data_IF_081772982431
#
_entry.id   IF_081772982431
#
_cell.length_a   1.000
_cell.length_b   1.000
_cell.length_c   1.000
_cell.angle_alpha   90.00
_cell.angle_beta   90.00
_cell.angle_gamma   90.00
#
_symmetry.space_group_name_H-M   'P 1'
#
loop_
_entity.id
_entity.type
_entity.pdbx_description
1 polymer ?
#
# COMPACT_ATOMS: atom_id res chain seq x y z
N UNK A 1 5.34 -22.38 -24.43
CA UNK A 1 4.56 -21.50 -24.12
C UNK A 1 4.79 -21.45 -22.34
N UNK A 2 5.15 -19.79 -21.94
CA UNK A 2 6.06 -20.06 -20.94
C UNK A 2 5.40 -19.82 -19.26
N UNK A 3 5.40 -21.24 -18.64
CA UNK A 3 4.82 -20.54 -17.16
C UNK A 3 5.45 -19.76 -16.23
N UNK A 4 4.71 -19.41 -15.35
CA UNK A 4 5.00 -18.46 -14.44
C UNK A 4 4.12 -18.58 -12.86
N UNK A 5 5.16 -19.48 -11.84
CA UNK A 5 5.03 -19.83 -10.78
C UNK A 5 5.08 -18.17 -9.88
N UNK A 6 3.75 -18.40 -9.07
CA UNK A 6 3.55 -17.20 -7.95
C UNK A 6 3.85 -17.51 -6.45
N UNK A 7 4.19 -16.36 -6.15
CA UNK A 7 4.69 -16.52 -4.82
C UNK A 7 3.49 -17.82 -4.40
N UNK A 8 2.59 -17.88 -4.31
CA UNK A 8 1.44 -18.99 -3.76
C UNK A 8 1.90 -20.50 -4.02
N UNK A 9 3.07 -20.39 -5.03
CA UNK A 9 3.36 -21.84 -5.39
C UNK A 9 2.25 -22.48 -6.79
N UNK A 10 1.26 -21.21 -7.19
CA UNK A 10 0.26 -21.68 -8.52
C UNK A 10 1.00 -21.02 -9.70
N UNK A 11 0.68 -22.49 -10.70
CA UNK A 11 1.38 -21.92 -11.79
C UNK A 11 -0.22 -21.53 -12.72
N UNK A 12 0.61 -20.46 -13.59
CA UNK A 12 -0.18 -20.12 -15.11
C UNK A 12 0.58 -20.15 -15.92
N UNK A 13 -0.10 -19.71 -17.00
CA UNK A 13 0.77 -19.59 -18.56
C UNK A 13 0.89 -17.86 -18.20
N UNK A 14 2.08 -17.43 -19.08
CA UNK A 14 2.50 -15.92 -18.77
C UNK A 14 1.91 -15.50 -19.70
N UNK A 15 0.99 -14.32 -19.62
CA UNK A 15 -0.32 -13.11 -19.80
C UNK A 15 0.94 -12.11 -20.45
N UNK A 16 0.73 -11.71 -21.36
CA UNK A 16 1.44 -10.39 -22.29
C UNK A 16 0.21 -9.23 -21.76
N UNK A 17 -0.70 -9.80 -22.04
CA UNK A 17 -2.03 -8.41 -21.48
C UNK A 17 -1.58 -8.07 -19.87
N UNK A 18 -1.41 -9.29 -18.96
CA UNK A 18 -1.43 -9.06 -17.73
C UNK A 18 -0.03 -7.82 -17.53
N UNK A 19 1.24 -7.98 -18.02
CA UNK A 19 2.02 -7.52 -17.79
C UNK A 19 1.96 -6.24 -18.53
N UNK A 20 1.57 -6.17 -19.59
CA UNK A 20 1.47 -4.82 -20.35
C UNK A 20 0.62 -3.93 -19.73
N UNK A 21 -0.93 -4.44 -19.15
CA UNK A 21 -1.35 -3.55 -18.33
C UNK A 21 -0.79 -3.09 -16.90
N UNK A 22 0.05 -4.18 -16.45
CA UNK A 22 0.82 -3.42 -14.90
C UNK A 22 1.64 -2.35 -15.66
N UNK A 23 2.65 -2.15 -16.74
CA UNK A 23 3.41 -1.29 -17.24
C UNK A 23 2.74 0.24 -17.56
N UNK A 24 1.57 -0.37 -18.13
CA UNK A 24 0.72 1.12 -19.04
C UNK A 24 -0.10 1.54 -17.79
N UNK A 25 -0.23 1.23 -16.17
CA UNK A 25 -0.72 1.62 -15.06
C UNK A 25 0.75 2.93 -14.12
N UNK A 26 1.33 2.49 -14.74
CA UNK A 26 3.07 2.94 -14.67
C UNK A 26 3.19 4.36 -15.04
N UNK A 27 2.16 4.63 -16.02
CA UNK A 27 2.40 6.20 -17.06
C UNK A 27 3.19 5.37 -18.44
N UNK A 28 3.36 4.44 -18.51
CA UNK A 28 3.79 4.34 -19.84
C UNK A 28 2.74 3.86 -20.95
N UNK A 29 3.10 4.65 -22.19
CA UNK A 29 1.81 4.72 -23.25
C UNK A 29 1.33 2.95 -23.55
N UNK A 30 0.03 2.32 -23.78
CA UNK A 30 -0.43 1.19 -23.81
C UNK A 30 0.19 0.31 -24.95
N UNK A 31 0.71 1.65 -26.37
CA UNK A 31 1.15 0.83 -27.38
C UNK A 31 2.42 0.01 -26.77
N UNK A 32 3.61 0.77 -25.90
CA UNK A 32 4.78 0.93 -25.51
C UNK A 32 4.91 -0.54 -24.94
N UNK A 33 3.99 -0.34 -23.56
CA UNK A 33 3.56 -1.11 -22.62
C UNK A 33 3.75 -2.75 -23.47
N UNK A 34 2.80 -2.91 -24.72
CA UNK A 34 2.20 -3.99 -24.84
C UNK A 34 3.88 -4.33 -25.68
N UNK A 35 4.25 -3.53 -26.65
CA UNK A 35 5.82 -4.07 -26.96
C UNK A 35 6.54 -4.70 -26.24
N UNK A 36 6.76 -3.88 -25.27
CA UNK A 36 7.80 -4.65 -23.67
C UNK A 36 7.55 -5.61 -23.72
N UNK A 37 6.07 -5.99 -23.17
CA UNK A 37 5.41 -7.03 -22.64
C UNK A 37 5.72 -8.52 -23.62
N UNK A 38 5.47 -8.03 -24.98
CA UNK A 38 6.15 -9.05 -26.08
C UNK A 38 7.33 -9.16 -25.77
N UNK A 39 7.97 -8.15 -26.24
CA UNK A 39 9.69 -8.60 -26.04
C UNK A 39 9.97 -9.17 -25.04
N UNK A 40 9.60 -8.92 -23.77
CA UNK A 40 9.33 -9.37 -22.50
C UNK A 40 9.48 -10.78 -22.58
N UNK A 41 8.42 -11.66 -23.49
CA UNK A 41 8.12 -12.74 -23.53
C UNK A 41 8.41 -13.77 -24.39
N UNK A 42 9.83 -13.15 -25.10
CA UNK A 42 10.64 -14.03 -26.43
C UNK A 42 12.09 -14.35 -25.11
N UNK A 43 12.22 -13.74 -24.48
CA UNK A 43 13.68 -13.49 -23.55
C UNK A 43 12.97 -14.64 -22.26
N UNK A 44 11.36 -15.32 -22.07
CA UNK A 44 11.94 -15.80 -20.61
C UNK A 44 12.33 -17.41 -20.97
N UNK A 45 12.69 -17.54 -20.19
CA UNK A 45 12.84 -19.46 -20.11
C UNK A 45 11.77 -19.72 -20.26
N UNK A 46 11.20 -21.29 -20.42
CA UNK A 46 9.87 -22.20 -20.21
C UNK A 46 9.60 -21.78 -18.94
N UNK A 47 10.21 -21.92 -17.99
CA UNK A 47 9.31 -21.98 -16.54
C UNK A 47 10.25 -20.41 -15.89
N UNK A 48 9.37 -19.69 -15.06
CA UNK A 48 10.15 -18.25 -14.39
C UNK A 48 8.78 -18.34 -13.18
N UNK A 49 9.89 -17.64 -12.44
CA UNK A 49 8.79 -17.29 -10.94
C UNK A 49 8.44 -15.66 -11.54
N UNK A 50 6.74 -15.13 -10.75
CA UNK A 50 6.07 -14.13 -11.10
C UNK A 50 7.50 -12.75 -10.33
N UNK A 51 8.47 -13.29 -9.21
CA UNK A 51 9.11 -12.53 -8.98
C UNK A 51 9.98 -12.37 -9.77
N UNK A 52 10.92 -13.05 -10.47
CA UNK A 52 11.91 -12.93 -11.40
C UNK A 52 11.21 -12.04 -12.90
N UNK A 53 9.74 -11.96 -13.31
CA UNK A 53 9.25 -11.70 -14.47
C UNK A 53 9.24 -9.86 -13.84
N UNK A 54 8.78 -9.77 -12.25
CA UNK A 54 8.70 -8.18 -11.75
C UNK A 54 10.09 -7.80 -12.11
N UNK A 55 11.28 -8.61 -11.59
CA UNK A 55 12.63 -8.04 -11.51
C UNK A 55 13.13 -7.45 -13.04
N UNK A 56 12.83 -8.36 -14.07
CA UNK A 56 12.86 -8.31 -15.48
C UNK A 56 12.37 -6.85 -15.74
N UNK A 57 11.12 -7.00 -15.96
CA UNK A 57 10.05 -5.64 -16.16
C UNK A 57 11.07 -4.28 -15.02
N UNK A 58 11.32 -4.22 -13.84
CA UNK A 58 11.73 -3.23 -13.31
C UNK A 58 12.91 -2.84 -13.82
N UNK A 59 14.05 -3.82 -14.30
CA UNK A 59 15.40 -3.57 -14.82
C UNK A 59 15.07 -2.82 -16.20
N UNK A 60 14.27 -3.20 -17.06
CA UNK A 60 13.84 -2.90 -18.21
C UNK A 60 13.05 -1.14 -18.21
N UNK A 61 12.15 -0.67 -17.25
CA UNK A 61 11.67 0.00 -16.99
C UNK A 61 12.75 1.31 -16.32
N UNK A 62 13.56 0.52 -15.43
CA UNK A 62 14.87 1.79 -14.97
C UNK A 62 15.63 2.44 -16.10
N UNK A 63 15.88 1.77 -17.20
CA UNK A 63 16.98 1.86 -18.12
C UNK A 63 15.55 3.04 -18.94
N UNK A 64 14.44 2.73 -19.72
CA UNK A 64 13.66 3.25 -20.32
C UNK A 64 12.75 4.19 -20.15
N UNK A 65 12.49 4.17 -18.68
CA UNK A 65 11.44 5.14 -18.03
C UNK A 65 11.28 5.24 -16.72
N UNK A 66 12.55 5.98 -16.25
CA UNK A 66 13.17 5.96 -14.49
C UNK A 66 11.63 6.15 -13.59
N UNK A 67 10.95 6.97 -14.35
CA UNK A 67 9.71 7.50 -13.60
C UNK A 67 8.46 6.02 -13.76
N UNK A 68 8.37 5.64 -14.16
CA UNK A 68 7.54 4.40 -14.34
C UNK A 68 7.85 3.35 -13.58
N UNK A 69 9.58 3.34 -13.29
CA UNK A 69 10.05 2.83 -12.65
C UNK A 69 9.88 2.62 -11.31
N UNK A 70 9.83 4.05 -10.67
CA UNK A 70 9.53 4.03 -9.23
C UNK A 70 7.92 4.12 -9.26
N UNK A 71 6.86 4.37 -9.79
CA UNK A 71 5.62 3.99 -9.54
C UNK A 71 5.24 1.91 -9.95
N UNK A 72 5.93 1.77 -10.42
CA UNK A 72 5.87 0.33 -11.10
C UNK A 72 6.50 -0.59 -9.25
N UNK A 73 7.65 -0.22 -8.76
CA UNK A 73 8.34 -0.54 -7.67
C UNK A 73 7.43 0.08 -6.52
N UNK A 74 6.22 1.07 -6.11
CA UNK A 74 5.85 1.40 -5.20
C UNK A 74 5.02 0.20 -4.78
N UNK A 75 4.43 -0.57 -4.96
CA UNK A 75 3.65 -1.38 -4.00
C UNK A 75 4.87 -2.64 -3.65
N UNK A 76 5.96 -2.66 -3.80
CA UNK A 76 7.09 -3.92 -3.53
C UNK A 76 7.52 -2.73 -1.96
N UNK A 77 7.69 -1.12 -2.42
CA UNK A 77 8.24 -0.31 -1.76
C UNK A 77 7.36 -0.51 -0.36
N UNK A 78 5.91 0.35 -0.20
CA UNK A 78 5.28 -0.31 0.81
C UNK A 78 5.22 -1.52 1.45
N UNK A 79 5.26 -2.33 1.13
CA UNK A 79 5.48 -3.86 1.78
C UNK A 79 7.01 -4.03 2.36
N UNK A 80 7.89 -3.29 2.05
CA UNK A 80 9.00 -3.61 2.45
C UNK A 80 9.23 -1.95 3.67
N UNK A 81 8.43 -1.63 4.35
CA UNK A 81 8.21 -0.61 5.21
C UNK A 81 8.33 -1.69 6.85
N UNK A 82 8.37 -2.88 6.38
CA UNK A 82 7.97 -3.83 7.76
C UNK A 82 9.49 -4.49 8.39
N UNK A 83 9.69 -5.34 8.73
CA UNK A 83 8.33 -6.02 9.65
C UNK A 83 7.49 -5.48 10.35
N UNK A 84 8.06 -4.40 10.83
CA UNK A 84 7.31 -4.45 12.24
C UNK A 84 6.06 -3.24 11.71
N UNK A 85 5.00 -3.02 12.05
CA UNK A 85 4.05 -2.19 11.93
C UNK A 85 4.10 -0.56 11.77
N UNK A 86 5.17 -0.26 12.92
CA UNK A 86 5.45 0.87 13.66
C UNK A 86 5.77 1.86 12.41
N UNK A 87 6.98 1.57 11.52
CA UNK A 87 7.23 2.56 9.86
C UNK A 87 6.05 2.81 9.21
N UNK A 88 4.85 1.62 8.69
CA UNK A 88 4.22 1.67 8.17
C UNK A 88 2.80 2.94 8.62
N UNK A 89 2.64 2.86 10.03
CA UNK A 89 1.73 3.76 10.79
C UNK A 89 2.36 5.63 10.52
N UNK A 90 3.96 5.57 10.79
CA UNK A 90 4.51 6.63 10.66
C UNK A 90 4.69 6.92 9.04
N UNK A 91 4.18 6.40 7.90
CA UNK A 91 4.12 6.47 6.73
C UNK A 91 2.46 7.14 6.41
N UNK A 92 1.80 6.64 6.79
CA UNK A 92 0.33 6.62 6.73
C UNK A 92 0.19 8.21 7.50
N UNK A 93 0.63 8.57 8.61
CA UNK A 93 0.97 9.62 8.97
C UNK A 93 1.53 11.09 8.65
N UNK A 94 2.91 10.45 8.21
CA UNK A 94 3.14 11.49 6.90
C UNK A 94 2.34 12.01 6.16
N UNK A 95 1.63 10.70 5.56
CA UNK A 95 0.72 10.84 4.20
C UNK A 95 -0.85 11.89 4.50
N UNK A 96 -1.09 11.46 5.30
CA UNK A 96 -2.49 12.83 6.11
C UNK A 96 -1.78 13.60 6.49
N UNK A 97 -0.87 14.30 6.58
CA UNK A 97 -0.11 15.45 6.91
C UNK A 97 0.06 16.07 5.64
N UNK A 98 0.70 15.58 4.78
CA UNK A 98 0.59 15.92 3.60
C UNK A 98 -0.37 16.46 3.07
N UNK A 99 -1.84 15.77 3.44
CA UNK A 99 -3.30 15.79 2.58
C UNK A 99 -3.42 17.10 3.61
N UNK A 100 -3.10 17.68 4.33
CA UNK A 100 -3.14 18.79 5.47
C UNK A 100 -4.39 18.74 6.82
N UNK A 101 -3.89 17.17 7.16
CA UNK A 101 -4.11 17.01 8.66
C UNK A 101 -2.99 17.19 9.12
N UNK A 102 -3.84 17.63 10.71
CA UNK A 102 -2.80 17.83 11.74
C UNK A 102 -2.69 16.22 12.34
N UNK A 103 -1.74 15.72 12.78
CA UNK A 103 -1.36 14.08 12.89
C UNK A 103 -0.57 13.86 13.71
N UNK A 104 -1.70 12.98 15.08
CA UNK A 104 -0.78 12.48 16.19
C UNK A 104 -0.17 11.31 15.72
N UNK A 105 0.60 10.36 16.48
CA UNK A 105 0.70 8.56 16.61
C UNK A 105 0.87 8.75 17.46
N UNK A 106 0.70 6.71 17.83
CA UNK A 106 0.93 6.28 19.52
C UNK A 106 -0.33 6.97 20.22
N UNK A 107 -1.80 7.33 20.20
CA UNK A 107 -2.54 7.95 20.83
C UNK A 107 -3.02 7.27 22.13
N UNK A 108 -3.03 7.33 23.30
CA UNK A 108 -4.05 6.19 23.87
C UNK A 108 -4.96 7.13 24.33
N UNK A 109 -6.07 6.76 23.68
CA UNK A 109 -7.38 7.39 24.17
C UNK A 109 -8.38 6.78 25.34
N UNK A 110 -8.91 7.56 26.47
CA UNK A 110 -9.99 7.05 27.16
C UNK A 110 -11.05 6.42 26.36
N UNK A 111 -11.88 5.80 26.15
CA UNK A 111 -13.16 5.85 25.74
C UNK A 111 -14.15 5.38 27.13
N UNK A 112 -15.52 5.52 26.42
CA UNK A 112 -16.45 5.24 28.17
C UNK A 112 -16.63 4.30 28.46
N UNK A 113 -16.11 2.87 28.14
CA UNK A 113 -15.68 1.68 28.83
C UNK A 113 -13.94 1.35 29.21
N UNK A 114 -13.13 1.56 27.81
CA UNK A 114 -11.93 1.23 28.32
C UNK A 114 -10.73 2.05 27.46
N UNK A 115 -9.28 1.84 27.90
CA UNK A 115 -8.36 2.69 26.97
C UNK A 115 -8.13 2.05 25.72
N UNK A 116 -8.01 3.08 24.65
CA UNK A 116 -7.58 2.31 23.12
C UNK A 116 -6.25 3.06 22.94
N UNK A 117 -5.24 2.20 22.65
CA UNK A 117 -4.17 2.52 21.93
C UNK A 117 -4.36 2.87 20.41
N UNK A 118 -4.45 4.31 19.63
CA UNK A 118 -4.72 4.55 18.02
C UNK A 118 -3.83 4.73 17.70
N UNK A 119 -3.65 4.34 16.66
CA UNK A 119 -1.73 4.43 14.94
C UNK A 119 -1.93 5.67 15.29
N UNK A 120 -2.90 6.14 14.65
CA UNK A 120 -3.20 7.83 13.88
C UNK A 120 -4.40 8.51 14.47
N UNK A 121 -3.96 9.25 15.11
CA UNK A 121 -5.16 10.73 15.00
C UNK A 121 -4.92 11.73 14.37
N UNK A 122 -5.49 11.81 13.23
CA UNK A 122 -6.03 13.30 12.22
C UNK A 122 -7.21 13.77 12.46
N UNK A 123 -6.68 14.89 12.40
CA UNK A 123 -7.53 16.27 12.45
C UNK A 123 -7.67 17.54 11.21
N UNK A 124 -8.57 17.45 10.60
CA UNK A 124 -9.01 18.74 9.62
C UNK A 124 -10.14 19.61 9.51
N UNK A 125 -10.30 20.69 9.43
CA UNK A 125 -11.29 21.55 9.28
C UNK A 125 -12.28 21.24 10.55
N UNK A 126 -12.24 20.55 11.58
CA UNK A 126 -13.12 20.42 13.09
C UNK A 126 -13.18 18.99 12.99
N UNK A 127 -13.29 17.79 11.58
CA UNK A 127 -13.17 16.58 11.40
C UNK A 127 -11.90 15.94 12.25
N UNK A 128 -12.39 14.79 13.10
CA UNK A 128 -11.21 14.25 13.85
C UNK A 128 -11.50 13.23 13.87
N UNK A 129 -10.27 12.22 13.26
CA UNK A 129 -10.71 10.97 12.85
C UNK A 129 -9.72 9.59 13.95
N UNK A 130 -10.19 8.65 14.03
CA UNK A 130 -9.57 7.62 14.30
C UNK A 130 -9.07 6.72 13.51
N UNK A 131 -7.43 6.50 13.60
CA UNK A 131 -6.55 5.95 12.32
C UNK A 131 -6.62 4.46 12.35
N UNK A 132 -6.24 3.29 11.90
CA UNK A 132 -6.28 2.31 12.32
C UNK A 132 -5.10 1.49 10.85
N UNK A 133 -4.01 1.43 11.65
CA UNK A 133 -2.90 1.01 10.45
C UNK A 133 -3.02 -0.40 10.25
N UNK A 134 -3.31 -1.46 9.38
CA UNK A 134 -3.16 -2.58 8.90
C UNK A 134 -2.39 -2.99 7.93
N UNK A 135 -1.08 -3.11 8.34
CA UNK A 135 0.17 -3.24 7.84
C UNK A 135 0.29 -5.20 7.83
N UNK A 136 0.31 -5.70 6.10
CA UNK A 136 0.41 -6.93 6.47
C UNK A 136 1.54 -7.23 5.56
N UNK A 137 2.80 -8.13 6.05
CA UNK A 137 3.96 -8.39 5.48
C UNK A 137 3.81 -9.31 4.09
N UNK A 138 2.78 -9.98 4.19
CA UNK A 138 2.68 -11.17 2.98
C UNK A 138 1.71 -10.65 1.74
N UNK A 139 2.13 -10.76 0.93
CA UNK A 139 1.23 -10.43 -0.29
C UNK A 139 -0.12 -11.36 -0.27
N UNK A 140 -1.27 -10.66 -0.40
CA UNK A 140 -2.23 -11.53 -0.99
C UNK A 140 -3.55 -11.70 0.68
N UNK A 141 -2.59 -11.29 1.76
CA UNK A 141 -3.35 -11.32 2.71
C UNK A 141 -4.30 -9.81 2.89
N UNK A 142 -5.63 -9.79 3.39
CA UNK A 142 -6.49 -9.12 3.52
C UNK A 142 -7.26 -8.74 5.19
N UNK A 143 -7.48 -7.11 4.81
CA UNK A 143 -8.48 -6.83 5.90
C UNK A 143 -10.06 -7.29 5.93
N UNK A 144 -10.32 -8.19 6.72
CA UNK A 144 -11.50 -8.70 6.78
C UNK A 144 -12.84 -8.20 7.26
N UNK A 145 -14.20 -8.52 7.32
CA UNK A 145 -15.07 -8.14 8.24
C UNK A 145 -14.71 -8.39 9.64
N UNK A 146 -14.07 -8.96 10.26
CA UNK A 146 -13.76 -9.28 11.91
C UNK A 146 -12.87 -8.02 12.09
N UNK A 147 -11.97 -7.27 11.29
CA UNK A 147 -10.89 -6.20 11.75
C UNK A 147 -11.60 -5.12 11.35
N UNK A 148 -13.33 -4.83 10.66
CA UNK A 148 -13.76 -3.79 10.68
C UNK A 148 -14.71 -3.65 11.53
N UNK A 149 -15.46 -4.65 12.14
CA UNK A 149 -16.28 -5.16 13.18
C UNK A 149 -15.38 -4.49 14.72
N UNK A 150 -14.46 -5.01 14.58
CA UNK A 150 -13.36 -4.53 15.49
C UNK A 150 -12.79 -3.15 15.49
N UNK A 151 -12.75 -2.12 14.36
CA UNK A 151 -11.89 -1.20 14.53
C UNK A 151 -13.65 -0.20 14.72
N UNK A 152 -15.00 -0.64 14.25
CA UNK A 152 -16.20 0.10 14.72
C UNK A 152 -16.40 0.21 15.86
N UNK A 153 -16.20 -1.12 16.60
CA UNK A 153 -16.60 -1.14 18.32
C UNK A 153 -15.07 -0.20 18.78
N UNK A 154 -14.47 -0.33 18.50
CA UNK A 154 -13.32 0.57 19.18
C UNK A 154 -13.53 2.14 18.90
N UNK A 155 -14.48 2.47 18.04
CA UNK A 155 -14.98 3.81 17.76
C UNK A 155 -15.75 4.07 18.45
N UNK A 156 -17.06 3.12 18.64
CA UNK A 156 -18.21 3.66 19.21
C UNK A 156 -17.88 3.96 20.53
N UNK A 157 -16.69 2.74 21.50
CA UNK A 157 -16.21 3.96 22.43
C UNK A 157 -15.65 4.75 22.72
N UNK A 158 -14.97 5.78 21.48
CA UNK A 158 -14.48 6.80 21.39
C UNK A 158 -15.50 7.79 20.89
N UNK A 159 -16.87 7.57 20.31
CA UNK A 159 -17.85 8.33 19.89
C UNK A 159 -17.82 9.85 19.74
N UNK A 160 -17.56 10.19 21.18
CA UNK A 160 -17.58 11.66 21.44
C UNK A 160 -16.81 12.19 21.48
N UNK A 161 -15.58 11.84 21.13
CA UNK A 161 -13.90 12.26 20.72
C UNK A 161 -13.49 12.39 19.34
N UNK A 162 -14.15 10.99 18.62
CA UNK A 162 -14.00 11.25 17.33
C UNK A 162 -15.54 11.21 16.35
N UNK A 163 -15.10 11.89 14.88
CA UNK A 163 -16.41 11.75 14.14
C UNK A 163 -16.50 10.72 13.70
N UNK A 164 -15.27 9.77 12.94
CA UNK A 164 -15.00 8.55 12.35
C UNK A 164 -13.44 7.85 12.28
N UNK A 165 -14.12 6.76 12.10
CA UNK A 165 -12.91 5.70 11.94
C UNK A 165 -12.08 5.35 10.74
N UNK A 166 -11.22 5.34 10.62
CA UNK A 166 -10.31 5.06 8.90
C UNK A 166 -9.21 3.92 9.31
N UNK A 167 -9.79 2.61 8.62
CA UNK A 167 -8.67 1.79 8.23
C UNK A 167 -7.87 2.03 6.95
N UNK A 168 -6.27 1.92 7.25
CA UNK A 168 -5.48 1.63 6.20
C UNK A 168 -4.58 0.36 6.06
N UNK A 169 -4.62 0.25 4.93
CA UNK A 169 -3.72 -1.57 5.04
C UNK A 169 -3.19 -0.89 3.46
N UNK A 170 -1.57 -1.80 3.40
CA UNK A 170 -0.47 -1.64 2.54
C UNK A 170 -1.29 -2.58 0.99
N UNK A 171 -2.66 -3.71 2.02
CA UNK A 171 -3.04 -5.01 0.85
C UNK A 171 -4.35 -4.20 0.24
N UNK A 172 -5.05 -5.11 0.46
CA UNK A 172 -6.60 -5.33 -0.04
C UNK A 172 -7.87 -5.25 1.10
N UNK A 173 -8.79 -5.11 1.08
CA UNK A 173 -10.08 -5.09 1.99
C UNK A 173 -10.85 -6.64 1.17
N UNK A 174 -11.66 -6.92 2.09
CA UNK A 174 -12.83 -8.15 1.48
C UNK A 174 -13.60 -7.05 1.08
N UNK A 175 -14.79 -7.79 0.31
CA UNK A 175 -16.28 -6.91 -0.29
C UNK A 175 -16.66 -6.94 1.04
N UNK A 176 -16.86 -7.61 1.96
CA UNK A 176 -18.05 -7.31 3.21
C UNK A 176 -16.82 -6.20 4.42
N UNK A 177 -15.63 -6.72 4.34
CA UNK A 177 -15.32 -5.45 4.90
C UNK A 177 -15.28 -3.90 4.36
N UNK A 178 -15.26 -4.17 3.17
CA UNK A 178 -15.43 -2.92 2.74
C UNK A 178 -17.40 -2.02 2.24
N UNK A 179 -18.37 -3.15 2.21
CA UNK A 179 -19.41 -3.24 2.42
C UNK A 179 -19.88 -3.09 3.87
N UNK A 180 -19.42 -3.38 5.07
CA UNK A 180 -19.80 -3.17 6.62
C UNK A 180 -18.95 -1.57 6.79
N UNK A 181 -18.21 -1.36 5.97
CA UNK A 181 -17.59 0.55 6.73
C UNK A 181 -17.90 1.03 5.77
N UNK A 182 -18.70 0.70 4.48
CA UNK A 182 -19.44 2.04 3.96
C UNK A 182 -20.69 2.33 4.88
N UNK A 183 -21.79 1.14 5.16
CA UNK A 183 -22.70 0.97 5.66
C UNK A 183 -23.27 1.67 7.17
N UNK A 184 -21.64 1.80 7.86
CA UNK A 184 -21.54 2.24 9.40
C UNK A 184 -20.81 3.64 9.08
N UNK A 185 -20.35 4.06 8.00
CA UNK A 185 -20.22 5.52 7.90
C UNK A 185 -18.37 5.63 8.37
N UNK A 186 -17.88 4.04 8.42
CA UNK A 186 -15.80 4.17 8.03
C UNK A 186 -15.53 4.66 6.94
N UNK A 187 -14.17 5.02 6.84
CA UNK A 187 -13.36 4.58 5.69
C UNK A 187 -12.53 3.49 5.95
N UNK A 188 -12.01 3.49 4.72
CA UNK A 188 -11.14 2.03 4.44
C UNK A 188 -10.47 2.55 2.95
N UNK A 189 -8.59 2.41 3.36
CA UNK A 189 -8.24 2.48 2.37
C UNK A 189 -7.04 1.60 2.19
N UNK A 190 -7.15 0.99 1.21
CA UNK A 190 -6.03 -0.19 0.79
C UNK A 190 -5.47 0.04 -0.49
N UNK A 191 -4.83 -1.06 -1.00
CA UNK A 191 -3.56 -0.63 -1.96
C UNK A 191 -4.19 0.20 -2.94
N UNK A 192 -5.34 -0.52 -3.71
CA UNK A 192 -5.92 0.33 -4.71
C UNK A 192 -7.49 0.28 -4.38
N UNK A 193 -8.11 -0.01 -3.21
CA UNK A 193 -9.52 0.49 -2.69
C UNK A 193 -9.54 2.04 -1.54
N UNK A 194 -10.22 3.06 -1.87
CA UNK A 194 -11.31 2.97 -2.83
C UNK A 194 -10.52 2.84 -4.65
N UNK A 195 -11.67 3.26 -5.34
CA UNK A 195 -11.02 3.53 -6.83
C UNK A 195 -10.46 4.59 -6.93
N UNK A 196 -9.33 5.09 -7.49
CA UNK A 196 -8.94 6.83 -7.22
C UNK A 196 -8.61 7.06 -6.22
N UNK A 197 -8.63 6.45 -4.77
CA UNK A 197 -7.88 6.95 -3.89
C UNK A 197 -7.51 5.78 -2.99
N UNK A 198 -7.13 5.29 -3.14
CA UNK A 198 -6.54 4.08 -2.76
C UNK A 198 -5.02 4.24 -2.56
N UNK A 199 -4.16 4.20 -1.50
CA UNK A 199 -2.91 4.06 -1.41
C UNK A 199 -1.97 4.36 -2.47
N UNK A 200 -2.29 3.87 -3.06
CA UNK A 200 -1.42 3.96 -4.76
C UNK A 200 -2.16 5.10 -5.17
N UNK A 201 -2.73 5.25 -5.37
CA UNK A 201 -3.12 6.92 -6.14
C UNK A 201 -2.81 8.28 -4.96
N UNK A 202 -3.05 7.62 -3.66
CA UNK A 202 -2.57 8.56 -2.87
C UNK A 202 -1.16 9.09 -2.81
N UNK A 203 -0.63 8.44 -2.50
CA UNK A 203 1.14 8.23 -3.11
C UNK A 203 1.55 9.10 -4.00
N UNK A 204 0.95 9.04 -5.29
CA UNK A 204 1.29 9.42 -5.92
C UNK A 204 0.55 10.97 -6.75
N UNK A 205 -0.61 11.30 -6.21
CA UNK A 205 -1.20 12.27 -5.99
C UNK A 205 -0.02 13.29 -4.90
N UNK A 206 0.26 13.18 -4.00
CA UNK A 206 1.21 14.02 -2.59
C UNK A 206 2.48 13.72 -2.70
N UNK A 207 2.93 12.82 -4.32
CA UNK A 207 4.54 12.79 -4.42
C UNK A 207 5.43 11.60 -3.64
N UNK A 208 4.94 11.35 -2.47
CA UNK A 208 5.06 11.10 -1.10
C UNK A 208 5.82 9.78 -1.55
N UNK A 209 7.10 9.12 -2.28
CA UNK A 209 7.13 7.98 -2.27
C UNK A 209 8.22 7.40 -1.26
N UNK A 210 7.97 5.95 -0.44
CA UNK A 210 9.06 5.65 0.55
C UNK A 210 10.03 5.48 0.18
N UNK A 211 10.88 5.57 0.76
CA UNK A 211 12.62 5.45 1.01
C UNK A 211 12.72 4.18 0.37
N UNK A 212 11.95 2.67 1.02
CA UNK A 212 12.04 1.76 0.38
C UNK A 212 12.15 1.76 -1.39
N UNK A 213 11.99 2.71 -1.99
CA UNK A 213 11.35 2.59 -3.86
C UNK A 213 13.02 2.69 -4.24
N UNK A 214 14.49 3.35 -3.22
CA UNK A 214 15.14 3.58 -3.53
C UNK A 214 16.57 2.51 -3.74
N UNK A 215 16.93 1.85 -5.00
CA UNK A 215 17.54 0.84 -5.47
C UNK A 215 19.19 0.94 -5.12
N UNK A 216 19.42 1.99 -4.90
CA UNK A 216 20.84 2.46 -4.06
C UNK A 216 20.68 2.15 -2.51
N UNK A 217 19.54 2.08 -1.85
CA UNK A 217 19.24 1.89 -0.53
C UNK A 217 20.05 0.36 -0.56
N UNK A 218 20.78 -0.02 0.41
CA UNK A 218 21.03 -1.31 1.02
C UNK A 218 20.30 -1.34 2.09
N UNK A 219 19.98 -3.01 2.06
CA UNK A 219 18.83 -3.49 3.29
C UNK A 219 19.19 -3.25 4.42
N UNK A 220 20.40 -3.08 5.33
CA UNK A 220 21.23 -2.58 6.52
C UNK A 220 20.67 -0.81 6.83
N UNK A 221 21.12 -0.12 5.61
CA UNK A 221 20.67 1.59 5.48
C UNK A 221 19.78 1.44 5.64
N UNK A 222 18.29 0.99 4.77
CA UNK A 222 17.08 1.04 5.23
C UNK A 222 16.17 0.70 6.54
N UNK A 223 16.91 -0.33 7.06
CA UNK A 223 16.33 -0.61 8.35
C UNK A 223 16.95 0.49 9.00
N UNK A 224 17.90 0.81 9.27
CA UNK A 224 18.15 2.23 10.21
C UNK A 224 17.32 3.16 9.96
N UNK A 225 17.50 4.16 8.73
CA UNK A 225 16.94 5.13 8.22
C UNK A 225 14.98 4.78 8.66
N UNK A 226 14.20 3.56 8.50
CA UNK A 226 13.47 3.40 9.09
C UNK A 226 13.47 3.04 10.94
N UNK A 227 14.22 2.76 11.68
CA UNK A 227 14.20 2.55 12.76
C UNK A 227 14.51 4.63 13.16
N UNK A 228 15.31 4.94 12.42
CA UNK A 228 15.22 6.54 12.62
C UNK A 228 14.01 7.02 12.44
N UNK A 229 12.97 6.81 11.89
CA UNK A 229 12.01 7.35 11.57
C UNK A 229 11.52 8.07 10.33
N UNK A 230 12.79 7.88 9.21
CA UNK A 230 12.78 8.23 7.68
C UNK A 230 11.99 7.42 7.05
N UNK A 231 11.00 7.37 6.65
CA UNK A 231 9.94 6.85 5.95
C UNK A 231 9.51 6.80 4.63
N UNK A 232 9.52 8.33 4.34
CA UNK A 232 9.67 8.36 2.87
C UNK A 232 10.74 9.81 2.42
N UNK A 233 10.71 9.79 1.17
CA UNK A 233 11.32 11.05 0.74
C UNK A 233 10.89 12.11 0.35
N UNK A 234 11.35 13.36 0.72
CA UNK A 234 10.53 14.41 0.91
C UNK A 234 10.14 15.60 -0.37
#
# INVERSE_FOLDING_TARGET
MVRVVKASGAVEAFDAGKLASSIARCGVPESEAWLLAREMEKELPGEVSSSEVYARTLAVLREKYPASALRYALRRGIMMLGPEGYPFEKYVARLLAKMGYSVRTNVVAKGRCISHELDVVAERGGERLMVECKYHNAPGTKVDAKVALYVYARFLDLSEQFDKAWIVTNTKVTEEAAAYSECVGMLATAWRYPREAGLEALVEAYRLYPITVLPSLSESARRSLLEMGIVALD
#
